data_IF_065968347696
#
_entry.id   IF_065968347696
#
_cell.length_a   1.000
_cell.length_b   1.000
_cell.length_c   1.000
_cell.angle_alpha   90.00
_cell.angle_beta   90.00
_cell.angle_gamma   90.00
#
_symmetry.space_group_name_H-M   'P 1'
#
loop_
_entity.id
_entity.type
_entity.pdbx_description
1 polymer ?
#
# COMPACT_ATOMS: atom_id res chain seq x y z
N UNK A 1 22.25 7.30 13.60
CA UNK A 1 22.44 6.31 12.50
C UNK A 1 21.49 6.01 12.25
N UNK A 2 21.82 4.68 13.36
CA UNK A 2 20.57 3.87 13.34
C UNK A 2 18.96 4.27 13.50
N UNK A 3 18.28 5.22 13.92
CA UNK A 3 16.96 5.62 13.60
C UNK A 3 16.56 6.23 12.29
N UNK A 4 17.52 7.09 11.89
CA UNK A 4 17.38 7.42 9.96
C UNK A 4 17.44 6.24 9.23
N UNK A 5 18.11 5.40 9.35
CA UNK A 5 18.75 4.04 8.30
C UNK A 5 16.76 3.06 8.48
N UNK A 6 16.54 2.96 10.05
CA UNK A 6 14.93 2.34 10.10
C UNK A 6 13.99 2.89 9.44
N UNK A 7 13.96 4.10 9.30
CA UNK A 7 13.39 5.19 8.85
C UNK A 7 12.94 4.61 7.25
N UNK A 8 14.25 5.19 6.53
CA UNK A 8 14.29 5.08 5.02
C UNK A 8 13.82 3.81 4.72
N UNK A 9 14.69 2.21 5.69
CA UNK A 9 14.11 1.20 5.45
C UNK A 9 12.61 1.06 5.46
N UNK A 10 11.63 0.98 6.18
CA UNK A 10 10.56 0.94 6.32
C UNK A 10 9.88 1.86 5.15
N UNK A 11 9.98 3.08 4.78
CA UNK A 11 9.49 3.40 3.89
C UNK A 11 9.82 2.90 2.27
N UNK A 12 10.96 2.20 2.29
CA UNK A 12 11.45 1.57 1.13
C UNK A 12 10.63 -0.28 1.29
N UNK A 13 10.49 -0.64 1.74
CA UNK A 13 9.50 -1.93 2.12
C UNK A 13 8.05 -1.43 1.70
N UNK A 14 7.49 -0.48 2.27
CA UNK A 14 6.57 0.10 2.09
C UNK A 14 5.92 0.61 0.50
N UNK A 15 6.69 1.27 -0.11
CA UNK A 15 6.50 2.42 -1.43
C UNK A 15 6.85 1.56 -2.47
N UNK A 16 8.24 0.27 -2.32
CA UNK A 16 8.54 -0.31 -3.08
C UNK A 16 7.43 -1.28 -3.94
N UNK A 17 6.82 -1.94 -3.21
CA UNK A 17 5.73 -3.20 -3.51
C UNK A 17 4.85 -2.35 -4.08
N UNK A 18 3.86 -0.86 -4.06
CA UNK A 18 3.45 -0.13 -4.74
C UNK A 18 3.79 0.57 -5.76
N UNK A 19 4.93 0.78 -5.52
CA UNK A 19 5.57 1.65 -6.99
C UNK A 19 5.58 0.05 -8.25
N UNK A 20 6.22 -1.26 -7.46
CA UNK A 20 5.91 -2.20 -8.53
C UNK A 20 4.78 -2.26 -9.21
N UNK A 21 3.35 -2.40 -8.20
CA UNK A 21 2.13 -3.16 -8.50
C UNK A 21 1.56 -2.03 -9.54
N UNK A 22 1.98 -0.73 -9.65
CA UNK A 22 1.58 0.67 -10.20
C UNK A 22 2.58 0.22 -11.63
N UNK A 23 4.11 0.31 -11.75
CA UNK A 23 4.48 0.00 -12.62
C UNK A 23 3.68 -1.01 -14.07
N UNK A 24 3.40 -2.36 -13.21
CA UNK A 24 3.17 -3.29 -13.89
C UNK A 24 1.57 -3.36 -14.52
N UNK A 25 0.93 -2.27 -13.87
CA UNK A 25 -0.43 -1.56 -14.13
C UNK A 25 -0.59 -0.70 -15.68
N UNK A 26 0.96 -0.30 -15.68
CA UNK A 26 0.74 1.23 -16.90
C UNK A 26 0.21 2.02 -16.18
N UNK A 27 0.60 2.36 -14.50
CA UNK A 27 0.04 3.99 -13.97
C UNK A 27 0.86 4.80 -14.77
N UNK A 28 -0.30 5.97 -14.81
CA UNK A 28 0.46 7.35 -15.32
C UNK A 28 1.21 8.13 -14.16
N UNK A 29 1.44 7.74 -13.36
CA UNK A 29 2.22 8.50 -12.63
C UNK A 29 2.95 7.64 -11.58
N UNK A 30 3.96 7.08 -11.34
CA UNK A 30 4.33 5.62 -10.73
C UNK A 30 5.80 6.43 -9.68
N UNK A 31 5.99 7.27 -9.96
CA UNK A 31 7.26 8.16 -9.26
C UNK A 31 7.48 7.44 -7.85
N UNK A 32 8.14 7.67 -7.20
CA UNK A 32 8.52 7.13 -5.55
C UNK A 32 7.53 8.29 -5.31
N UNK A 33 7.82 9.43 -4.83
CA UNK A 33 6.75 10.36 -4.67
C UNK A 33 5.42 10.36 -4.72
N UNK A 34 4.49 10.12 -5.72
CA UNK A 34 3.51 10.02 -6.03
C UNK A 34 3.15 8.30 -5.62
N UNK A 35 4.02 7.10 -5.45
CA UNK A 35 3.13 6.26 -4.70
C UNK A 35 3.54 6.42 -2.87
N UNK A 36 4.67 7.48 -2.78
CA UNK A 36 4.07 7.53 -1.17
C UNK A 36 3.24 8.56 -0.54
N UNK A 37 2.61 9.21 -1.58
CA UNK A 37 1.77 10.48 -1.64
C UNK A 37 0.29 9.84 -1.32
N UNK A 38 0.29 8.80 -2.27
CA UNK A 38 -0.99 7.01 -2.80
C UNK A 38 -0.88 6.66 -1.52
N UNK A 39 -0.10 6.31 -0.86
CA UNK A 39 0.01 5.14 0.72
C UNK A 39 -0.71 6.60 1.69
N UNK A 40 -0.13 7.51 1.81
CA UNK A 40 -0.17 8.74 2.66
C UNK A 40 -1.81 8.66 2.97
N UNK A 41 -2.20 9.13 1.73
CA UNK A 41 -3.70 9.51 1.67
C UNK A 41 -4.50 8.31 1.71
N UNK A 42 -4.38 6.94 1.01
CA UNK A 42 -4.96 6.03 1.26
C UNK A 42 -5.48 5.71 2.98
N UNK A 43 -3.99 6.17 3.59
CA UNK A 43 -4.25 5.68 5.31
C UNK A 43 -5.02 6.90 5.69
N UNK A 44 -4.46 7.82 5.65
CA UNK A 44 -5.73 8.99 5.87
C UNK A 44 -7.10 8.91 5.53
N UNK A 45 -7.46 8.39 4.48
CA UNK A 45 -9.17 8.11 4.10
C UNK A 45 -9.29 6.59 4.94
N UNK A 46 -8.49 6.19 4.85
CA UNK A 46 -8.97 4.49 5.76
C UNK A 46 -8.83 5.01 7.04
N UNK A 47 -8.23 5.61 8.01
CA UNK A 47 -8.34 6.68 9.07
C UNK A 47 -9.63 7.18 9.48
N UNK A 48 -9.94 7.92 8.26
CA UNK A 48 -10.93 8.88 8.70
C UNK A 48 -12.59 7.69 8.40
N UNK A 49 -12.65 7.10 7.25
CA UNK A 49 -13.58 6.45 7.05
C UNK A 49 -13.56 5.15 7.79
N UNK A 50 -12.45 5.00 8.60
CA UNK A 50 -13.04 3.70 9.96
C UNK A 50 -12.90 4.44 11.16
N UNK A 51 -12.73 5.75 11.39
CA UNK A 51 -13.07 6.21 12.87
C UNK A 51 -14.63 6.15 12.45
N UNK A 52 -15.53 6.91 11.18
CA UNK A 52 -16.71 7.38 11.04
C UNK A 52 -17.78 5.83 11.83
N UNK A 53 -17.17 5.03 11.27
CA UNK A 53 -18.21 3.37 11.45
C UNK A 53 -17.66 3.07 12.45
N UNK A 54 -18.09 2.81 13.97
CA UNK A 54 -18.33 2.42 15.05
C UNK A 54 -19.22 0.92 14.60
N UNK A 55 -17.96 -0.14 15.35
CA UNK A 55 -18.77 -1.67 15.64
C UNK A 55 -18.82 -2.16 14.07
N UNK A 56 -17.55 -2.17 12.58
CA UNK A 56 -17.07 -2.98 11.71
C UNK A 56 -16.61 -3.76 12.40
N UNK A 57 -16.40 -4.99 12.48
CA UNK A 57 -15.92 -6.74 12.68
C UNK A 57 -14.61 -6.54 12.16
N UNK A 58 -13.03 -6.83 12.50
CA UNK A 58 -12.21 -6.72 11.51
C UNK A 58 -11.81 -7.48 10.17
N UNK A 59 -12.51 -7.83 9.84
CA UNK A 59 -13.20 -8.66 8.71
C UNK A 59 -13.38 -7.99 7.78
N UNK A 60 -14.86 -7.08 8.11
CA UNK A 60 -15.52 -6.35 7.15
C UNK A 60 -14.87 -4.83 7.37
N UNK A 61 -13.64 -4.65 7.66
CA UNK A 61 -12.45 -3.09 7.72
C UNK A 61 -11.13 -3.84 6.60
N UNK A 62 -11.04 -4.89 6.54
CA UNK A 62 -9.90 -5.39 5.66
C UNK A 62 -10.77 -5.13 4.26
N UNK A 63 -11.53 -5.27 4.21
CA UNK A 63 -13.00 -5.52 2.88
C UNK A 63 -13.05 -4.19 2.23
N UNK A 64 -13.16 -3.30 3.07
CA UNK A 64 -13.26 -1.85 2.88
C UNK A 64 -12.00 -1.08 2.59
N UNK A 65 -10.81 -1.64 3.27
CA UNK A 65 -9.28 -0.96 2.98
C UNK A 65 -9.64 -1.03 1.22
N UNK A 66 -9.69 -1.94 1.01
CA UNK A 66 -9.25 -2.73 -0.21
C UNK A 66 -9.66 -1.35 -1.68
N UNK A 67 -10.86 -1.44 -1.00
CA UNK A 67 -11.97 -0.09 -2.47
C UNK A 67 -11.62 1.61 -1.70
N UNK A 68 -11.29 1.96 -0.80
CA UNK A 68 -11.07 3.00 -0.24
C UNK A 68 -9.77 3.26 -0.61
N UNK A 69 -8.60 2.31 -0.41
CA UNK A 69 -6.87 2.64 -1.14
C UNK A 69 -7.17 2.86 -2.25
N UNK A 70 -7.92 2.09 -3.25
CA UNK A 70 -8.08 2.22 -5.04
C UNK A 70 -8.49 3.36 -5.38
N UNK A 71 -9.82 4.16 -4.63
CA UNK A 71 -10.09 5.33 -4.60
C UNK A 71 -8.90 6.59 -4.74
N UNK A 72 -7.93 5.87 -3.50
CA UNK A 72 -6.66 7.01 -3.03
C UNK A 72 -5.50 7.11 -4.42
N UNK A 73 -5.46 5.95 -4.59
CA UNK A 73 -4.32 5.19 -5.44
C UNK A 73 -4.82 6.01 -6.76
N UNK A 74 -6.16 5.66 -7.48
CA UNK A 74 -7.21 6.30 -8.78
C UNK A 74 -6.15 7.46 -9.19
N UNK A 75 -6.64 8.74 -7.54
CA UNK A 75 -6.64 9.53 -7.23
C UNK A 75 -4.65 10.79 -7.47
N UNK A 76 -4.42 10.00 -6.97
CA UNK A 76 -3.23 10.03 -7.11
C UNK A 76 -1.98 9.72 -8.28
N UNK A 77 -2.10 8.01 -8.69
CA UNK A 77 -1.49 7.36 -9.74
C UNK A 77 -1.92 7.53 -11.13
N UNK A 78 -3.08 8.37 -10.91
CA UNK A 78 -4.08 8.90 -12.46
C UNK A 78 -4.32 7.60 -13.51
N UNK A 79 -4.71 6.39 -12.43
CA UNK A 79 -5.03 5.20 -13.05
C UNK A 79 -6.62 5.28 -12.97
N UNK A 80 -7.26 4.17 -14.05
CA UNK A 80 -8.47 3.82 -13.79
C UNK A 80 -9.04 3.37 -12.68
N UNK A 81 -10.03 3.34 -12.02
CA UNK A 81 -10.68 2.25 -10.65
C UNK A 81 -10.39 0.56 -10.73
N UNK A 82 -10.39 0.27 -11.70
CA UNK A 82 -10.13 -1.11 -12.27
C UNK A 82 -8.77 -1.65 -11.51
N UNK A 83 -8.18 -0.65 -12.90
CA UNK A 83 -6.82 -0.56 -12.33
C UNK A 83 -6.33 -0.41 -10.62
N UNK A 84 -6.39 0.77 -10.25
CA UNK A 84 -6.47 0.81 -8.82
C UNK A 84 -6.28 -0.32 -7.60
N UNK A 85 -7.54 -0.94 -8.13
CA UNK A 85 -8.30 -2.01 -7.38
C UNK A 85 -6.88 -3.41 -7.47
N UNK A 86 -7.00 -3.66 -8.78
CA UNK A 86 -5.78 -4.53 -8.76
C UNK A 86 -4.24 -3.87 -8.20
N UNK A 87 -4.01 -2.90 -8.59
CA UNK A 87 -2.59 -2.58 -7.58
C UNK A 87 -2.91 -2.76 -6.20
N UNK A 88 -3.58 -2.34 -5.65
CA UNK A 88 -4.16 -2.64 -4.41
C UNK A 88 -4.03 -4.05 -3.90
N UNK A 89 -4.63 -4.74 -4.85
CA UNK A 89 -4.92 -6.59 -4.93
C UNK A 89 -3.02 -7.04 -4.57
N UNK A 90 -2.54 -6.46 -6.03
CA UNK A 90 -0.79 -6.83 -5.91
C UNK A 90 -0.28 -6.06 -4.80
N UNK A 91 -0.10 -5.17 -4.81
CA UNK A 91 0.37 -4.60 -3.69
C UNK A 91 0.62 -5.45 -2.33
N UNK A 92 -0.53 -5.57 -1.95
CA UNK A 92 -1.26 -6.60 -0.78
C UNK A 92 -0.38 -8.24 -0.99
N UNK A 93 -0.22 -8.73 -2.17
CA UNK A 93 0.51 -10.05 -2.27
C UNK A 93 1.77 -9.74 -2.78
N UNK A 94 2.68 -8.33 -3.34
CA UNK A 94 3.91 -8.29 -3.08
C UNK A 94 4.66 -8.19 -1.79
N UNK A 95 3.76 -7.59 -0.83
CA UNK A 95 3.91 -7.22 0.49
C UNK A 95 3.78 -7.92 1.61
N UNK A 96 3.39 -9.31 1.41
CA UNK A 96 3.09 -10.81 2.02
C UNK A 96 4.04 -11.40 1.38
N UNK A 97 4.35 -11.74 0.01
CA UNK A 97 5.47 -12.49 -0.45
C UNK A 97 6.89 -11.62 0.22
N UNK A 98 6.82 -10.14 0.09
CA UNK A 98 8.47 -9.67 1.02
C UNK A 98 8.81 -10.34 2.13
N UNK A 99 7.15 -9.64 2.76
CA UNK A 99 7.37 -10.26 4.20
C UNK A 99 7.90 -11.60 4.82
N UNK A 100 7.15 -12.73 3.86
CA UNK A 100 8.37 -14.27 3.90
C UNK A 100 9.21 -14.45 3.74
N UNK A 101 9.41 -13.99 2.42
CA UNK A 101 11.04 -13.62 2.19
C UNK A 101 11.90 -13.05 3.20
N UNK A 102 11.55 -11.59 3.94
CA UNK A 102 12.34 -11.47 5.25
C UNK A 102 12.19 -12.29 5.91
N UNK A 103 11.20 -13.15 7.04
CA UNK A 103 11.14 -13.93 7.60
C UNK A 103 12.29 -15.28 7.67
N UNK A 104 11.77 -15.49 5.88
CA UNK A 104 13.23 -16.40 5.87
C UNK A 104 14.08 -16.42 5.79
N UNK A 105 15.17 -15.15 5.71
CA UNK A 105 16.12 -14.48 5.70
C UNK A 105 16.41 -14.78 7.09
N UNK A 106 15.72 -14.33 8.23
CA UNK A 106 15.78 -13.97 9.65
C UNK A 106 16.03 -15.12 10.37
N UNK A 107 15.01 -16.07 9.52
CA UNK A 107 15.27 -17.83 10.19
C UNK A 107 16.41 -18.33 9.72
N UNK A 108 16.81 -17.77 8.93
CA UNK A 108 18.31 -18.47 8.41
C UNK A 108 19.66 -18.10 9.09
N UNK A 109 19.66 -16.97 9.91
CA UNK A 109 20.69 -15.96 10.33
C UNK A 109 20.23 -16.61 11.85
#
# INVERSE_FOLDING_TARGET
MELIVFVILIVAVLVLPLKMAAAMMGARNTGVFHCLFALLLAVIVQRIVGGMIPGVSENLGVLLTIPLAAVAYMLVLGTGFLKAIVIALLQGLIMIAAMMLFAGVFAAV
#
